data_IF_454689952594
#
_entry.id   IF_454689952594
#
_cell.length_a   1.000
_cell.length_b   1.000
_cell.length_c   1.000
_cell.angle_alpha   90.00
_cell.angle_beta   90.00
_cell.angle_gamma   90.00
#
_symmetry.space_group_name_H-M   'P 1'
#
loop_
_entity.id
_entity.type
_entity.pdbx_description
1 polymer ?
#
# COMPACT_ATOMS: atom_id res chain seq x y z
N UNK A 1 6.86 19.23 -11.56
CA UNK A 1 6.21 19.58 -12.62
C UNK A 1 5.31 17.99 -13.08
N UNK A 2 6.02 16.95 -13.31
CA UNK A 2 5.17 15.89 -13.77
C UNK A 2 4.02 15.46 -12.51
N UNK A 3 3.94 15.80 -11.53
CA UNK A 3 2.50 15.18 -10.38
C UNK A 3 1.51 16.36 -10.93
N UNK A 4 2.09 17.69 -11.54
CA UNK A 4 0.91 18.65 -11.73
C UNK A 4 0.54 18.20 -13.22
N UNK A 5 0.85 17.77 -13.94
CA UNK A 5 0.78 17.22 -15.12
C UNK A 5 -0.59 15.79 -15.35
N UNK A 6 0.26 15.01 -14.26
CA UNK A 6 -0.72 13.93 -13.96
C UNK A 6 -2.13 14.38 -13.33
N UNK A 7 -2.24 15.35 -12.30
CA UNK A 7 -3.51 15.68 -12.10
C UNK A 7 -4.57 16.57 -13.03
N UNK A 8 -3.74 17.10 -14.10
CA UNK A 8 -4.22 17.56 -15.60
C UNK A 8 -4.96 16.69 -15.99
N UNK A 9 -4.05 15.62 -16.67
CA UNK A 9 -4.00 14.49 -17.53
C UNK A 9 -5.63 13.38 -16.56
N UNK A 10 -5.65 13.53 -15.55
CA UNK A 10 -6.64 12.84 -14.83
C UNK A 10 -8.28 13.53 -15.10
N UNK A 11 -7.89 14.49 -14.72
CA UNK A 11 -9.23 15.39 -15.16
C UNK A 11 -9.74 15.46 -16.78
N UNK A 12 -8.82 15.42 -17.29
CA UNK A 12 -8.94 15.05 -18.99
C UNK A 12 -9.72 14.10 -19.10
N UNK A 13 -9.03 12.91 -18.49
CA UNK A 13 -9.47 11.53 -18.85
C UNK A 13 -11.24 11.12 -18.39
N UNK A 14 -11.32 11.60 -16.85
CA UNK A 14 -12.22 11.86 -16.07
C UNK A 14 -13.79 12.40 -17.23
N UNK A 15 -13.23 13.96 -17.77
CA UNK A 15 -14.13 14.47 -18.36
C UNK A 15 -14.38 13.87 -19.85
N UNK A 16 -13.27 13.59 -20.39
CA UNK A 16 -13.54 12.58 -22.13
C UNK A 16 -14.56 11.19 -21.87
N UNK A 17 -14.01 10.38 -21.20
CA UNK A 17 -14.89 9.13 -20.72
C UNK A 17 -15.51 9.13 -19.74
N UNK A 18 -15.75 10.65 -19.89
CA UNK A 18 -17.44 10.77 -18.80
C UNK A 18 -17.47 9.97 -17.33
N UNK A 19 -16.86 9.72 -16.75
CA UNK A 19 -16.38 8.87 -15.20
C UNK A 19 -17.10 10.12 -14.30
N UNK A 20 -18.09 9.21 -13.55
CA UNK A 20 -18.72 10.06 -12.42
C UNK A 20 -18.25 9.77 -11.15
N UNK A 21 -17.02 10.17 -10.74
CA UNK A 21 -15.86 9.41 -9.51
C UNK A 21 -15.90 11.20 -8.43
N UNK A 22 -16.89 11.81 -8.15
CA UNK A 22 -16.81 13.14 -7.24
C UNK A 22 -15.41 13.55 -7.33
N UNK A 23 -14.82 13.82 -8.48
CA UNK A 23 -13.53 14.48 -9.06
C UNK A 23 -13.97 16.07 -8.45
N UNK A 24 -12.81 16.37 -7.83
CA UNK A 24 -13.09 18.08 -7.23
C UNK A 24 -11.91 18.51 -7.33
N UNK A 25 -11.65 19.83 -7.80
CA UNK A 25 -10.51 20.60 -7.84
C UNK A 25 -10.31 21.54 -6.17
N UNK A 26 -9.44 21.48 -5.73
CA UNK A 26 -9.45 21.81 -4.23
C UNK A 26 -7.55 22.17 -4.15
N UNK A 27 -7.49 22.60 -2.57
CA UNK A 27 -5.72 22.83 -2.38
C UNK A 27 -5.50 21.85 -1.43
N UNK A 28 -4.36 21.29 -1.20
CA UNK A 28 -4.12 20.51 -0.35
C UNK A 28 -3.12 21.23 0.92
N UNK A 29 -3.72 21.38 2.07
CA UNK A 29 -3.57 21.81 3.69
C UNK A 29 -1.97 20.96 4.16
N UNK A 30 -0.64 21.79 3.95
CA UNK A 30 0.04 21.41 4.93
C UNK A 30 -0.37 22.22 6.57
N UNK A 31 -0.03 21.20 7.62
CA UNK A 31 -0.78 21.70 8.51
C UNK A 31 0.19 21.57 10.10
N UNK A 32 1.00 22.15 10.62
CA UNK A 32 1.33 21.91 11.84
C UNK A 32 0.70 22.24 13.00
N UNK A 33 0.77 21.58 14.42
CA UNK A 33 0.35 21.35 15.32
C UNK A 33 2.30 21.88 16.75
N UNK A 34 2.68 21.53 16.28
CA UNK A 34 4.04 21.75 17.28
C UNK A 34 4.81 23.22 16.69
N UNK A 35 5.69 23.25 17.35
CA UNK A 35 6.74 24.10 16.97
C UNK A 35 7.57 23.82 15.98
N UNK A 36 7.85 22.46 16.37
CA UNK A 36 8.81 22.05 15.93
C UNK A 36 8.47 21.15 14.05
N UNK A 37 7.27 21.15 14.08
CA UNK A 37 5.95 20.90 12.98
C UNK A 37 6.42 22.21 12.02
N UNK A 38 5.86 23.12 12.81
CA UNK A 38 6.34 24.78 11.92
C UNK A 38 7.42 24.72 11.49
N UNK A 39 8.65 24.53 12.07
CA UNK A 39 10.05 24.59 11.77
C UNK A 39 9.86 23.38 10.66
N UNK A 40 9.56 22.44 10.42
CA UNK A 40 9.29 21.69 8.68
C UNK A 40 8.63 22.24 8.08
N UNK A 41 7.71 23.01 8.21
CA UNK A 41 6.51 23.57 7.20
C UNK A 41 7.40 24.85 6.83
N UNK A 42 7.67 25.29 7.25
CA UNK A 42 8.66 26.55 6.71
C UNK A 42 9.55 26.65 5.74
N UNK A 43 10.38 25.04 5.82
CA UNK A 43 11.69 24.44 5.38
C UNK A 43 10.56 24.10 3.66
N UNK A 44 9.23 23.68 4.07
CA UNK A 44 8.66 22.85 2.51
C UNK A 44 8.00 23.85 2.29
N UNK A 45 7.59 24.75 2.61
CA UNK A 45 7.00 26.86 1.88
C UNK A 45 7.96 27.01 1.08
N UNK A 46 9.40 27.41 1.65
CA UNK A 46 10.55 27.69 0.81
C UNK A 46 10.62 26.86 -0.29
N UNK A 47 10.28 25.54 0.17
CA UNK A 47 10.89 24.36 -1.14
C UNK A 47 9.81 24.47 -2.25
N UNK A 48 8.33 24.47 -2.07
CA UNK A 48 7.58 24.54 -3.06
C UNK A 48 7.61 26.39 -3.41
N UNK A 49 7.52 27.21 -2.96
CA UNK A 49 8.09 28.63 -3.78
C UNK A 49 9.06 28.49 -4.48
N UNK A 50 10.15 27.50 -4.70
CA UNK A 50 11.23 27.68 -5.22
C UNK A 50 10.82 27.25 -6.42
N UNK A 51 9.94 26.05 -6.19
CA UNK A 51 9.13 25.21 -7.58
C UNK A 51 8.50 25.74 -8.02
N UNK A 52 7.99 27.15 -7.71
CA UNK A 52 6.59 27.51 -8.34
C UNK A 52 5.38 27.39 -7.95
N UNK A 53 5.13 26.93 -7.31
CA UNK A 53 3.88 26.31 -6.52
C UNK A 53 3.69 27.83 -6.15
N UNK A 54 1.81 27.56 -6.35
CA UNK A 54 0.92 28.32 -5.95
C UNK A 54 0.60 28.48 -4.49
N UNK A 55 0.86 29.47 -3.26
CA UNK A 55 0.51 28.99 -2.09
C UNK A 55 -0.19 29.84 -1.54
N UNK A 56 -0.97 29.58 -0.85
CA UNK A 56 -2.03 30.48 -0.46
C UNK A 56 -2.31 30.45 1.73
N UNK A 57 -3.26 31.03 1.88
CA UNK A 57 -3.64 30.64 2.87
C UNK A 57 -4.66 29.86 3.22
N UNK A 58 -5.04 28.36 3.97
CA UNK A 58 -5.58 27.56 3.37
C UNK A 58 -6.93 28.09 3.60
N UNK A 59 -8.48 27.51 3.45
CA UNK A 59 -9.79 27.29 3.65
C UNK A 59 -9.85 27.24 5.06
N UNK A 60 -11.07 27.83 6.03
CA UNK A 60 -11.14 27.78 7.10
C UNK A 60 -12.36 25.97 7.07
N UNK A 61 -11.77 25.26 8.11
CA UNK A 61 -12.48 24.14 7.90
C UNK A 61 -13.11 24.20 9.50
N UNK A 62 -14.37 23.73 9.85
CA UNK A 62 -14.94 23.53 11.05
C UNK A 62 -14.17 22.21 11.86
N UNK A 63 -12.78 22.37 12.21
CA UNK A 63 -12.18 21.00 12.88
C UNK A 63 -12.02 21.85 14.11
N UNK A 64 -11.86 20.95 15.67
CA UNK A 64 -11.67 21.54 16.49
C UNK A 64 -10.11 21.20 16.90
N UNK A 65 -8.93 21.97 15.71
CA UNK A 65 -7.60 22.08 16.04
C UNK A 65 -7.06 23.27 15.93
N UNK A 66 -5.37 22.90 16.79
CA UNK A 66 -4.93 24.41 16.84
C UNK A 66 -4.13 24.43 15.73
N UNK A 67 -3.57 25.21 15.11
CA UNK A 67 -2.07 25.02 14.47
C UNK A 67 -1.15 26.19 14.56
N UNK A 68 0.22 26.04 14.78
CA UNK A 68 1.24 26.75 14.84
C UNK A 68 1.28 26.75 14.07
N UNK A 69 1.35 26.29 12.93
CA UNK A 69 1.36 26.81 11.18
C UNK A 69 0.87 25.92 10.09
N UNK A 70 0.22 26.77 8.79
CA UNK A 70 -0.67 25.95 7.69
C UNK A 70 -0.26 26.96 6.27
N UNK A 71 -0.18 26.19 5.70
CA UNK A 71 -0.38 26.42 4.25
C UNK A 71 -1.16 25.80 3.31
N UNK A 72 -1.74 25.98 2.21
CA UNK A 72 -2.72 25.33 0.93
C UNK A 72 -1.50 25.60 -0.06
N UNK A 73 -1.59 24.51 -0.75
CA UNK A 73 -0.97 24.85 -1.82
C UNK A 73 -2.04 24.35 -2.99
N UNK A 74 -2.49 24.98 -4.12
CA UNK A 74 -3.48 25.01 -5.20
C UNK A 74 -2.78 23.91 -6.12
N UNK A 75 -4.44 23.94 -7.07
CA UNK A 75 -4.44 22.56 -8.05
C UNK A 75 -3.85 21.19 -7.63
N UNK A 76 -4.50 21.20 -6.60
CA UNK A 76 -4.85 19.78 -5.74
C UNK A 76 -6.26 18.79 -6.27
N UNK A 77 -6.03 17.82 -6.27
CA UNK A 77 -7.49 17.30 -6.82
C UNK A 77 -7.68 16.17 -5.76
N UNK A 78 -9.60 16.28 -5.57
CA UNK A 78 -9.66 14.55 -4.62
C UNK A 78 -11.03 13.77 -5.91
N UNK A 79 -10.97 12.86 -5.39
CA UNK A 79 -11.74 11.90 -6.50
C UNK A 79 -12.52 10.42 -5.05
N UNK A 80 -13.07 9.79 -5.65
CA UNK A 80 -13.44 8.77 -5.01
C UNK A 80 -12.23 7.66 -6.07
N UNK A 81 -11.79 6.63 -5.39
CA UNK A 81 -10.66 6.19 -6.39
C UNK A 81 -11.50 4.98 -7.31
N UNK A 82 -12.83 4.59 -6.03
CA UNK A 82 -13.66 3.30 -6.28
C UNK A 82 -14.35 3.51 -7.18
N UNK A 83 -15.27 4.59 -7.31
CA UNK A 83 -16.04 4.77 -8.82
C UNK A 83 -15.12 5.24 -9.82
N UNK A 84 -14.02 6.46 -9.84
CA UNK A 84 -13.06 6.33 -10.30
C UNK A 84 -12.74 5.06 -11.33
N UNK A 85 -12.10 3.66 -10.91
CA UNK A 85 -11.94 2.79 -11.32
C UNK A 85 -12.51 2.01 -12.24
N UNK A 86 -13.59 1.67 -11.11
CA UNK A 86 -15.19 1.28 -11.63
C UNK A 86 -15.92 1.86 -13.05
N UNK A 87 -15.25 3.33 -13.17
CA UNK A 87 -16.08 4.14 -14.51
C UNK A 87 -14.80 4.00 -15.52
N UNK A 88 -13.82 3.60 -15.12
CA UNK A 88 -12.89 3.42 -15.99
C UNK A 88 -12.62 2.03 -16.84
N UNK A 89 -13.14 1.07 -16.48
CA UNK A 89 -13.12 -0.05 -16.62
C UNK A 89 -14.11 -0.12 -17.25
N UNK A 90 -15.58 0.18 -17.56
CA UNK A 90 -16.60 0.66 -18.01
C UNK A 90 -16.57 0.78 -19.36
N UNK A 91 -15.50 1.90 -19.47
CA UNK A 91 -14.95 2.17 -21.46
C UNK A 91 -13.96 1.86 -21.80
N UNK A 92 -13.48 0.92 -20.80
CA UNK A 92 -12.53 -0.15 -21.74
C UNK A 92 -12.83 -1.86 -21.58
N UNK A 93 -14.24 -2.09 -20.97
CA UNK A 93 -15.15 -3.26 -21.70
C UNK A 93 -14.74 -4.21 -22.77
N UNK A 94 -15.19 -3.19 -23.66
CA UNK A 94 -14.77 -4.38 -25.02
C UNK A 94 -13.76 -3.68 -26.22
N UNK A 95 -12.75 -3.15 -24.95
CA UNK A 95 -11.31 -2.90 -25.52
C UNK A 95 -10.00 -4.02 -24.92
N UNK A 96 -10.64 -4.09 -23.53
CA UNK A 96 -9.73 -5.05 -22.46
C UNK A 96 -10.48 -6.25 -21.91
N UNK A 97 -9.54 -7.48 -21.89
CA UNK A 97 -10.08 -9.18 -21.30
C UNK A 97 -9.75 -8.74 -20.51
N UNK A 98 -10.63 -8.26 -19.00
CA UNK A 98 -10.37 -8.64 -17.72
C UNK A 98 -10.86 -10.02 -16.91
N UNK A 99 -9.19 -10.62 -16.43
CA UNK A 99 -9.47 -11.81 -15.53
C UNK A 99 -9.35 -11.59 -13.78
N UNK A 100 -10.53 -11.82 -13.76
CA UNK A 100 -10.20 -11.42 -12.47
C UNK A 100 -10.12 -13.33 -11.39
N UNK A 101 -10.29 -12.74 -10.04
CA UNK A 101 -9.96 -14.37 -9.59
C UNK A 101 -8.73 -15.49 -10.00
N UNK A 102 -7.95 -14.62 -10.62
CA UNK A 102 -6.72 -15.55 -11.85
C UNK A 102 -5.39 -14.91 -11.36
N UNK A 103 -4.96 -15.32 -10.20
CA UNK A 103 -3.52 -14.93 -9.70
C UNK A 103 -2.52 -15.65 -10.28
N UNK A 104 -2.03 -14.79 -10.93
CA UNK A 104 -0.82 -15.60 -12.07
C UNK A 104 0.72 -15.96 -10.63
N UNK A 105 1.09 -17.56 -10.69
CA UNK A 105 2.11 -18.18 -10.05
C UNK A 105 2.94 -18.16 -10.58
N UNK A 106 3.47 -17.81 -11.79
CA UNK A 106 4.76 -18.28 -12.16
C UNK A 106 4.53 -17.57 -13.60
N UNK A 107 5.96 -16.98 -14.68
CA UNK A 107 6.62 -16.67 -15.68
C UNK A 107 7.41 -17.50 -15.77
N UNK A 108 6.85 -18.15 -17.43
CA UNK A 108 8.00 -18.78 -18.26
C UNK A 108 7.71 -18.98 -19.64
N UNK A 109 8.69 -18.29 -20.36
CA UNK A 109 8.85 -18.47 -21.69
C UNK A 109 7.70 -17.95 -22.57
N UNK A 110 7.48 -16.23 -22.30
CA UNK A 110 6.75 -15.72 -22.27
C UNK A 110 5.53 -15.71 -22.39
N UNK A 111 5.09 -16.47 -21.52
CA UNK A 111 3.25 -17.47 -20.99
C UNK A 111 3.90 -17.22 -19.56
N UNK A 112 2.48 -16.62 -19.36
CA UNK A 112 1.92 -16.50 -17.35
C UNK A 112 0.97 -17.96 -17.33
N UNK A 113 1.44 -18.06 -16.10
CA UNK A 113 0.47 -19.47 -15.66
C UNK A 113 -0.22 -18.68 -14.58
N UNK A 114 -1.20 -19.54 -14.46
CA UNK A 114 -2.29 -19.15 -13.12
C UNK A 114 -2.11 -20.06 -12.26
N UNK A 115 -2.36 -20.09 -11.09
CA UNK A 115 -3.38 -21.02 -9.90
C UNK A 115 -4.01 -22.30 -10.81
N UNK A 116 -4.93 -21.85 -11.49
CA UNK A 116 -5.56 -23.44 -12.14
C UNK A 116 -5.15 -23.81 -13.44
N UNK A 117 -3.87 -23.17 -13.49
CA UNK A 117 -2.76 -24.15 -14.71
C UNK A 117 -3.10 -23.08 -15.96
N UNK A 118 -3.85 -22.34 -15.80
CA UNK A 118 -4.37 -21.66 -17.00
C UNK A 118 -2.89 -20.98 -17.77
N UNK A 119 -2.67 -21.27 -19.35
CA UNK A 119 -1.68 -20.39 -19.73
C UNK A 119 -2.18 -18.88 -20.34
N UNK A 120 -1.52 -18.15 -20.37
CA UNK A 120 -1.91 -16.77 -21.22
C UNK A 120 -0.60 -16.96 -22.14
N UNK A 121 -0.47 -16.56 -22.87
CA UNK A 121 1.07 -16.26 -23.83
C UNK A 121 0.73 -14.42 -24.06
N UNK A 122 2.26 -14.09 -24.16
CA UNK A 122 1.67 -12.16 -24.31
C UNK A 122 3.47 -11.91 -25.03
N UNK A 123 3.09 -10.98 -25.54
CA UNK A 123 4.18 -9.98 -26.68
C UNK A 123 5.00 -9.63 -25.72
N UNK A 124 4.22 -8.85 -24.99
CA UNK A 124 4.53 -7.75 -23.90
C UNK A 124 3.90 -7.53 -22.45
N UNK A 125 4.78 -7.55 -21.53
CA UNK A 125 4.47 -7.95 -19.73
C UNK A 125 4.72 -6.30 -19.29
N UNK A 126 4.02 -5.50 -19.00
CA UNK A 126 3.80 -4.64 -18.14
C UNK A 126 3.68 -5.08 -16.45
N UNK A 127 4.37 -5.14 -15.33
CA UNK A 127 3.71 -5.18 -13.82
C UNK A 127 3.63 -4.34 -13.64
N UNK A 128 2.41 -4.35 -12.98
CA UNK A 128 1.80 -3.26 -11.92
C UNK A 128 1.77 -3.61 -10.71
N UNK A 129 1.94 -4.57 -9.86
CA UNK A 129 1.15 -5.83 -9.06
C UNK A 129 2.11 -4.87 -7.75
N UNK A 130 2.26 -3.62 -7.29
CA UNK A 130 2.62 -2.91 -6.09
C UNK A 130 4.00 -3.31 -6.13
N UNK A 131 4.73 -4.53 -5.52
CA UNK A 131 5.73 -5.10 -5.52
C UNK A 131 6.40 -5.96 -7.10
N UNK A 132 7.14 -5.93 -7.41
CA UNK A 132 6.87 -6.19 -9.10
C UNK A 132 7.39 -7.87 -8.48
N UNK A 133 6.03 -8.50 -9.38
CA UNK A 133 6.12 -10.08 -8.88
C UNK A 133 7.24 -10.59 -9.53
N UNK A 134 7.66 -11.88 -9.53
CA UNK A 134 8.67 -12.76 -9.75
C UNK A 134 10.19 -11.77 -10.27
N UNK A 135 10.63 -10.88 -8.96
CA UNK A 135 11.72 -10.56 -9.52
C UNK A 135 13.20 -11.32 -8.49
N UNK A 136 13.54 -12.17 -9.47
CA UNK A 136 14.78 -12.68 -9.58
C UNK A 136 16.19 -12.11 -9.90
N UNK A 137 15.76 -10.99 -10.79
CA UNK A 137 17.17 -10.62 -10.85
C UNK A 137 17.69 -9.09 -10.37
N UNK A 138 16.61 -8.45 -10.18
CA UNK A 138 16.62 -6.74 -9.59
C UNK A 138 16.66 -6.29 -8.09
N UNK A 139 16.24 -7.73 -7.89
CA UNK A 139 16.46 -7.00 -5.91
C UNK A 139 15.76 -6.32 -5.29
N UNK A 140 14.48 -5.98 -6.15
CA UNK A 140 14.03 -5.39 -5.67
C UNK A 140 13.47 -5.32 -3.83
N UNK A 141 13.37 -6.37 -3.26
CA UNK A 141 13.33 -5.99 -2.38
C UNK A 141 14.42 -5.67 -1.20
N UNK A 142 15.17 -5.47 -1.70
CA UNK A 142 16.37 -4.94 -0.83
C UNK A 142 16.44 -3.02 -1.45
N UNK A 143 15.87 -2.86 -2.17
CA UNK A 143 15.84 -1.54 -2.63
C UNK A 143 14.38 -0.72 -2.67
N UNK A 144 13.71 -1.52 -1.72
CA UNK A 144 12.42 -0.70 -1.00
C UNK A 144 12.14 -0.73 0.78
N UNK A 145 11.79 0.23 1.17
CA UNK A 145 11.59 0.61 2.31
C UNK A 145 10.00 0.29 2.32
N UNK A 146 9.58 -1.35 3.66
CA UNK A 146 7.76 -1.01 3.14
C UNK A 146 7.30 -0.28 4.84
N UNK A 147 6.83 0.15 4.51
CA UNK A 147 5.55 1.01 5.20
C UNK A 147 4.32 0.94 5.32
N UNK A 148 3.82 1.10 6.95
CA UNK A 148 2.20 0.23 6.57
C UNK A 148 1.41 1.42 7.05
N UNK A 149 0.51 1.83 6.88
CA UNK A 149 -0.33 3.21 7.55
C UNK A 149 -1.73 2.52 7.71
N UNK A 150 -2.06 2.37 8.79
CA UNK A 150 -3.39 2.38 9.45
C UNK A 150 -4.26 3.52 8.82
N UNK A 151 -5.63 3.32 8.60
CA UNK A 151 -6.18 4.60 8.25
C UNK A 151 -7.95 3.91 8.84
N UNK A 152 -8.55 4.98 9.23
CA UNK A 152 -10.41 4.84 9.60
C UNK A 152 -11.13 5.84 9.32
N UNK A 153 -12.16 5.50 8.63
CA UNK A 153 -13.60 6.12 7.65
C UNK A 153 -14.56 6.55 9.21
N UNK A 154 -15.10 7.41 9.56
CA UNK A 154 -15.78 7.86 9.91
C UNK A 154 -17.14 9.11 9.34
N UNK A 155 -18.26 8.82 9.94
CA UNK A 155 -19.46 9.43 9.77
C UNK A 155 -18.90 10.69 9.95
N UNK A 156 -19.16 12.20 8.99
CA UNK A 156 -19.14 13.52 9.37
C UNK A 156 -20.05 14.30 8.74
N UNK A 157 -19.94 15.39 9.31
CA UNK A 157 -20.66 16.65 8.13
C UNK A 157 -20.08 17.36 6.78
N UNK A 158 -21.18 17.56 6.47
CA UNK A 158 -20.81 17.74 4.62
C UNK A 158 -19.67 19.06 4.62
N UNK A 159 -19.50 20.19 5.76
CA UNK A 159 -18.81 21.23 5.42
C UNK A 159 -17.79 20.80 5.84
N UNK A 160 -17.14 19.52 5.62
CA UNK A 160 -15.77 19.18 5.29
C UNK A 160 -15.78 18.86 3.81
N UNK A 161 -16.57 19.13 2.88
CA UNK A 161 -16.45 18.98 1.65
C UNK A 161 -14.85 19.43 1.45
N UNK A 162 -14.30 18.97 0.46
CA UNK A 162 -13.30 18.79 -0.48
C UNK A 162 -11.75 18.91 0.98
N UNK A 163 -11.97 18.93 2.05
CA UNK A 163 -10.71 18.67 3.32
C UNK A 163 -9.87 18.08 2.38
N UNK A 164 -8.39 18.57 2.00
CA UNK A 164 -7.45 17.89 2.21
C UNK A 164 -6.21 18.33 2.64
N UNK A 165 -6.27 17.32 4.06
CA UNK A 165 -5.15 17.91 5.13
C UNK A 165 -3.90 17.25 5.21
N UNK A 166 -3.15 17.46 5.67
CA UNK A 166 -1.76 16.46 5.95
C UNK A 166 -1.40 17.46 7.06
N UNK A 167 -0.84 16.70 8.21
CA UNK A 167 -0.23 17.47 9.50
C UNK A 167 1.57 16.92 8.97
N UNK A 168 2.62 17.74 9.67
CA UNK A 168 4.03 17.47 9.48
C UNK A 168 4.82 17.37 10.60
N UNK A 169 3.87 17.14 11.82
CA UNK A 169 4.42 17.26 12.70
C UNK A 169 5.55 15.64 13.49
N UNK A 170 6.75 15.45 13.57
CA UNK A 170 7.36 14.13 13.23
C UNK A 170 6.51 13.18 14.55
N UNK A 171 6.16 12.33 13.94
CA UNK A 171 5.77 11.17 14.86
C UNK A 171 4.70 11.01 15.01
N UNK A 172 3.71 11.55 14.10
CA UNK A 172 2.20 12.43 14.68
C UNK A 172 1.78 12.59 13.29
N UNK A 173 2.51 12.51 12.18
CA UNK A 173 1.69 13.06 10.69
C UNK A 173 0.24 12.26 10.45
N UNK A 174 -0.59 12.94 10.17
CA UNK A 174 -2.04 12.49 10.23
C UNK A 174 -2.41 12.95 8.50
N UNK A 175 -2.85 12.19 8.09
CA UNK A 175 -3.62 12.87 6.94
C UNK A 175 -5.35 12.72 7.04
N UNK A 176 -6.11 13.79 6.68
CA UNK A 176 -6.92 13.85 6.65
C UNK A 176 -7.74 14.04 5.35
N UNK A 177 -8.84 13.20 4.70
CA UNK A 177 -9.54 13.09 3.69
C UNK A 177 -11.33 13.15 4.10
N UNK A 178 -11.67 14.32 3.28
CA UNK A 178 -13.16 13.82 3.08
C UNK A 178 -13.65 13.24 1.82
N UNK A 179 -14.19 12.19 1.79
CA UNK A 179 -15.18 11.29 0.76
C UNK A 179 -16.69 11.60 0.49
N UNK A 180 -17.09 11.33 -0.16
CA UNK A 180 -18.59 11.21 -0.33
C UNK A 180 -18.81 10.03 -1.20
N UNK A 181 -20.29 9.11 -0.42
CA UNK A 181 -20.36 7.90 -0.51
C UNK A 181 -22.02 7.42 -0.35
N UNK A 182 -22.49 7.54 -1.57
CA UNK A 182 -23.94 7.56 -1.59
C UNK A 182 -24.86 8.67 -0.86
N UNK A 183 -25.26 10.05 -0.65
CA UNK A 183 -25.05 10.52 0.19
C UNK A 183 -24.96 10.28 1.57
N UNK A 184 -23.75 10.10 1.96
CA UNK A 184 -23.22 9.76 3.09
C UNK A 184 -21.97 10.35 2.88
N UNK A 185 -21.64 11.43 3.78
CA UNK A 185 -20.00 12.26 4.15
C UNK A 185 -19.18 11.13 5.22
N UNK A 186 -18.30 10.84 4.30
CA UNK A 186 -16.99 10.18 5.46
C UNK A 186 -15.57 11.25 5.71
N UNK A 187 -15.39 11.15 6.76
CA UNK A 187 -14.06 11.53 7.16
C UNK A 187 -12.95 10.48 7.22
N UNK A 188 -12.07 10.75 6.33
CA UNK A 188 -10.73 9.45 6.43
C UNK A 188 -9.80 10.10 7.09
N UNK A 189 -9.27 9.26 8.23
CA UNK A 189 -7.89 9.45 8.65
C UNK A 189 -7.13 8.16 8.79
N UNK A 190 -5.78 8.68 8.66
CA UNK A 190 -5.11 7.70 8.32
C UNK A 190 -3.40 8.26 8.80
N UNK A 191 -2.63 7.21 8.96
CA UNK A 191 -1.08 7.54 9.66
C UNK A 191 -1.00 7.46 10.91
N UNK A 192 0.61 7.67 11.15
CA UNK A 192 1.44 7.95 10.80
C UNK A 192 2.11 6.57 10.11
N UNK A 193 2.80 6.24 8.85
CA UNK A 193 3.21 5.50 8.07
C UNK A 193 4.11 5.06 8.93
N UNK A 194 4.36 3.56 9.61
CA UNK A 194 5.35 2.77 10.04
C UNK A 194 5.76 1.63 9.52
N UNK A 195 7.27 1.67 9.82
CA UNK A 195 7.56 0.13 9.26
C UNK A 195 6.83 -1.15 9.61
N UNK A 196 7.20 -2.07 8.20
CA UNK A 196 6.14 -3.07 8.97
C UNK A 196 7.38 -4.08 10.17
N UNK A 197 8.25 -3.69 10.50
CA UNK A 197 9.11 -4.52 11.10
C UNK A 197 8.50 -3.81 13.11
N UNK A 198 8.01 -2.92 13.01
CA UNK A 198 7.61 -2.32 14.06
C UNK A 198 6.28 -1.88 14.10
N UNK A 199 5.47 -2.65 13.15
CA UNK A 199 4.00 -2.24 12.91
C UNK A 199 3.34 -2.31 14.60
N UNK A 200 2.51 -2.11 15.40
CA UNK A 200 1.89 -2.04 16.30
C UNK A 200 0.87 -2.85 16.70
N UNK A 201 0.26 -3.62 17.64
CA UNK A 201 -0.28 -4.84 18.03
C UNK A 201 -2.02 -3.85 17.64
N UNK A 202 -2.12 -2.40 17.80
CA UNK A 202 -3.59 -1.50 17.62
C UNK A 202 -2.77 -1.14 16.98
N UNK A 203 -3.08 -0.38 15.45
CA UNK A 203 -2.27 0.34 14.57
C UNK A 203 -3.53 1.74 14.75
N UNK A 204 -4.89 1.02 15.22
CA UNK A 204 -6.33 1.91 15.11
C UNK A 204 -6.38 3.08 16.24
N UNK A 205 -6.29 2.73 17.61
CA UNK A 205 -6.20 3.29 18.60
C UNK A 205 -5.34 5.01 18.74
N UNK A 206 -4.52 4.85 17.85
CA UNK A 206 -4.27 6.76 17.85
C UNK A 206 -5.01 7.30 17.25
N UNK A 207 -5.72 6.69 15.78
CA UNK A 207 -6.92 7.41 14.72
C UNK A 207 -8.14 7.62 16.01
N UNK A 208 -8.42 6.81 16.02
CA UNK A 208 -9.78 6.46 17.33
C UNK A 208 -9.58 7.49 18.52
N UNK A 209 -8.24 7.86 18.40
CA UNK A 209 -8.37 9.07 19.80
C UNK A 209 -8.27 10.23 19.40
N UNK A 210 -8.13 10.31 18.02
CA UNK A 210 -8.05 11.54 17.38
C UNK A 210 -9.26 12.13 17.04
N UNK A 211 -10.11 11.26 16.22
CA UNK A 211 -11.19 11.25 16.27
C UNK A 211 -11.89 11.93 16.89
N UNK A 212 -12.03 10.79 18.08
CA UNK A 212 -13.32 11.29 19.66
C UNK A 212 -12.44 12.92 19.80
N UNK A 213 -11.00 13.68 19.22
CA UNK A 213 -11.16 15.09 19.58
C UNK A 213 -11.87 15.57 18.26
N UNK A 214 -11.53 15.44 17.46
CA UNK A 214 -12.74 15.78 16.00
C UNK A 214 -14.37 15.87 16.11
N UNK A 215 -14.69 15.20 17.19
CA UNK A 215 -16.05 14.73 17.46
C UNK A 215 -16.71 13.83 16.83
N UNK A 216 -16.01 13.19 16.43
CA UNK A 216 -16.19 11.78 15.60
C UNK A 216 -16.54 11.02 16.52
N UNK A 217 -17.20 9.58 16.68
CA UNK A 217 -16.99 8.91 17.34
C UNK A 217 -17.22 7.55 17.12
N UNK A 218 -17.76 6.81 16.21
CA UNK A 218 -17.95 5.60 15.47
C UNK A 218 -17.52 5.58 14.24
N UNK A 219 -16.37 4.61 14.02
CA UNK A 219 -15.68 4.08 12.88
C UNK A 219 -16.89 3.67 11.57
N UNK A 220 -16.76 4.24 10.64
CA UNK A 220 -17.21 3.10 9.55
C UNK A 220 -16.37 2.09 9.26
N UNK A 221 -15.19 1.89 9.51
CA UNK A 221 -14.18 1.06 8.76
C UNK A 221 -12.99 1.53 9.37
N UNK A 222 -12.04 0.26 9.70
CA UNK A 222 -10.75 0.57 10.15
C UNK A 222 -10.25 -0.55 8.70
N UNK A 223 -9.07 -0.01 8.29
CA UNK A 223 -7.99 -0.56 7.40
C UNK A 223 -6.99 -0.46 7.79
N UNK A 224 -5.61 -0.74 7.03
CA UNK A 224 -4.63 -0.46 6.89
C UNK A 224 -3.64 -0.90 5.24
N UNK A 225 -3.13 -0.13 4.50
CA UNK A 225 -2.64 -0.19 3.60
C UNK A 225 -0.71 -0.16 3.85
N UNK A 226 0.15 -0.82 2.69
CA UNK A 226 1.43 -0.97 2.96
C UNK A 226 2.04 0.17 1.31
N UNK A 227 2.85 0.72 1.52
CA UNK A 227 3.52 1.29 1.00
C UNK A 227 4.85 0.68 0.51
N UNK A 228 5.14 0.96 -1.00
CA UNK A 228 6.98 0.70 -1.08
C UNK A 228 7.43 2.13 -1.05
N UNK A 229 8.46 2.40 -0.25
CA UNK A 229 9.26 3.46 -0.54
C UNK A 229 10.44 2.87 -1.20
N UNK A 230 11.16 3.30 -2.32
CA UNK A 230 12.30 3.75 -3.01
C UNK A 230 13.03 4.91 -2.17
N UNK A 231 14.08 4.52 -1.82
CA UNK A 231 15.37 5.38 -1.37
C UNK A 231 14.90 6.68 -1.93
N UNK A 232 15.19 7.42 -3.17
CA UNK A 232 15.28 8.41 -3.49
C UNK A 232 14.06 9.10 -3.60
N UNK A 233 12.39 8.08 -2.95
CA UNK A 233 11.39 8.21 -2.99
C UNK A 233 10.64 8.62 -4.48
N UNK A 234 11.31 8.51 -5.34
CA UNK A 234 11.21 8.23 -6.72
C UNK A 234 10.75 6.92 -7.72
N UNK A 235 9.36 6.74 -8.42
CA UNK A 235 9.08 5.44 -8.67
C UNK A 235 10.41 4.40 -9.61
N UNK A 236 10.33 3.33 -9.53
CA UNK A 236 10.72 2.59 -10.66
C UNK A 236 9.85 2.27 -11.96
N UNK A 237 10.22 2.60 -13.35
CA UNK A 237 9.11 2.97 -14.43
C UNK A 237 10.02 2.30 -15.54
N UNK A 238 9.06 1.65 -16.30
CA UNK A 238 9.66 0.98 -17.58
C UNK A 238 10.47 0.02 -17.72
N UNK A 239 11.42 -0.25 -19.12
CA UNK A 239 11.77 -1.78 -19.30
C UNK A 239 12.63 -2.58 -18.21
N UNK A 240 12.83 -3.45 -17.77
CA UNK A 240 13.55 -4.40 -17.06
C UNK A 240 13.92 -5.56 -17.77
N UNK A 241 13.82 -5.94 -18.96
CA UNK A 241 14.49 -6.57 -19.92
C UNK A 241 13.61 -6.92 -21.37
N UNK A 242 13.85 -7.60 -22.10
CA UNK A 242 13.27 -6.85 -23.52
C UNK A 242 11.49 -7.84 -23.08
N UNK A 243 10.79 -6.66 -23.58
CA UNK A 243 9.05 -7.14 -23.34
C UNK A 243 9.13 -7.59 -21.99
N UNK A 244 9.57 -6.63 -20.79
CA UNK A 244 9.27 -6.54 -19.92
C UNK A 244 9.37 -4.78 -19.00
N UNK A 245 8.13 -5.15 -18.25
CA UNK A 245 8.12 -3.31 -17.95
C UNK A 245 7.47 -3.86 -16.54
N UNK A 246 7.94 -2.95 -15.68
CA UNK A 246 7.48 -2.56 -14.43
C UNK A 246 7.12 -0.62 -14.18
N UNK A 247 6.05 -0.76 -13.15
CA UNK A 247 5.80 0.66 -12.88
C UNK A 247 5.64 0.13 -10.91
N UNK A 248 6.43 0.57 -10.20
CA UNK A 248 6.50 0.15 -8.84
C UNK A 248 6.64 1.28 -7.88
N UNK A 249 7.01 1.28 -6.32
CA UNK A 249 7.25 1.90 -5.55
C UNK A 249 6.57 3.90 -5.68
N UNK A 250 5.70 3.83 -5.81
CA UNK A 250 4.75 5.03 -5.63
C UNK A 250 4.89 6.19 -5.01
N UNK A 251 5.98 5.50 -3.23
CA UNK A 251 6.34 6.60 -2.28
C UNK A 251 4.66 7.33 -1.63
N UNK A 252 3.51 6.74 -1.51
CA UNK A 252 2.46 7.34 -1.21
C UNK A 252 1.76 7.85 -2.01
N UNK A 253 2.35 8.40 -3.41
CA UNK A 253 1.74 9.21 -4.62
C UNK A 253 1.31 7.75 -5.69
N UNK A 254 0.38 7.46 -5.26
CA UNK A 254 0.01 6.05 -5.85
C UNK A 254 -0.95 6.93 -7.56
N UNK A 255 -1.90 7.88 -7.32
CA UNK A 255 -2.60 8.10 -8.51
C UNK A 255 -1.51 8.59 -9.55
N UNK A 256 -0.92 9.41 -9.10
CA UNK A 256 0.11 10.78 -9.77
C UNK A 256 0.58 10.08 -10.30
N UNK A 257 1.70 8.70 -9.77
CA UNK A 257 2.77 7.97 -10.11
C UNK A 257 2.18 6.94 -11.75
N UNK A 258 0.87 6.66 -10.91
CA UNK A 258 0.54 6.02 -12.02
C UNK A 258 -0.09 5.99 -13.34
N UNK A 259 -0.41 7.63 -13.41
CA UNK A 259 -1.07 8.41 -14.60
C UNK A 259 0.65 8.13 -14.84
N UNK A 260 1.80 9.10 -14.80
CA UNK A 260 2.78 9.29 -15.42
C UNK A 260 3.72 8.11 -15.80
N UNK A 261 3.22 6.94 -15.24
CA UNK A 261 4.10 5.31 -15.65
C UNK A 261 3.15 4.88 -16.56
N UNK A 262 1.97 5.50 -16.66
CA UNK A 262 1.01 4.48 -17.50
C UNK A 262 1.43 5.68 -19.17
N UNK A 263 1.47 6.73 -19.17
CA UNK A 263 1.63 7.69 -20.30
C UNK A 263 3.38 6.94 -20.90
N UNK A 264 4.47 6.82 -19.91
CA UNK A 264 5.90 6.74 -20.47
C UNK A 264 6.09 5.47 -20.64
N UNK A 265 5.24 4.43 -20.21
CA UNK A 265 5.38 2.96 -20.70
C UNK A 265 4.97 2.62 -22.15
N UNK A 266 3.30 3.55 -22.09
CA UNK A 266 2.34 3.19 -23.65
C UNK A 266 3.49 3.69 -24.56
N UNK A 267 4.14 5.42 -24.15
CA UNK A 267 4.83 6.24 -25.37
C UNK A 267 6.23 4.97 -25.66
N UNK A 268 6.74 4.29 -24.71
CA UNK A 268 8.03 3.02 -24.83
C UNK A 268 7.80 2.06 -25.69
N UNK A 269 6.69 1.67 -25.28
CA UNK A 269 6.05 0.46 -26.00
C UNK A 269 5.82 0.51 -27.13
N UNK A 270 5.15 1.99 -27.67
CA UNK A 270 4.81 2.11 -28.96
C UNK A 270 6.03 2.93 -29.76
N UNK A 271 6.99 3.03 -29.12
CA UNK A 271 8.40 4.02 -30.13
C UNK A 271 9.25 3.63 -28.86
N UNK A 272 10.27 3.14 -29.48
CA UNK A 272 11.52 2.05 -28.79
C UNK A 272 12.11 3.25 -28.46
N UNK A 273 12.09 4.81 -29.07
CA UNK A 273 13.22 5.56 -29.02
C UNK A 273 12.92 6.70 -28.33
N UNK A 274 11.63 6.35 -27.22
CA UNK A 274 11.40 6.92 -26.08
C UNK A 274 12.19 6.87 -25.10
N UNK A 275 13.03 7.85 -24.60
CA UNK A 275 13.54 7.21 -23.02
C UNK A 275 13.09 7.84 -21.68
N UNK A 276 12.63 7.03 -21.10
CA UNK A 276 12.46 7.32 -20.18
C UNK A 276 13.03 8.35 -19.22
N UNK A 277 13.30 9.57 -18.33
CA UNK A 277 14.11 10.00 -17.77
C UNK A 277 15.08 9.31 -16.95
N UNK A 278 16.13 9.11 -16.54
CA UNK A 278 16.97 8.39 -16.48
C UNK A 278 16.68 8.10 -14.40
N UNK A 279 16.35 9.07 -13.81
CA UNK A 279 16.13 8.95 -12.67
C UNK A 279 14.81 8.54 -12.12
N UNK A 280 14.07 7.86 -13.37
CA UNK A 280 12.72 7.53 -13.30
C UNK A 280 13.39 5.58 -13.59
N UNK A 281 14.13 5.44 -14.33
CA UNK A 281 14.16 4.53 -14.78
C UNK A 281 14.43 3.07 -14.31
N UNK A 282 13.64 2.30 -14.70
CA UNK A 282 13.43 0.69 -13.31
C UNK A 282 14.65 0.12 -13.49
N UNK A 283 15.37 -0.08 -14.58
CA UNK A 283 17.22 -0.40 -14.12
C UNK A 283 18.38 0.68 -13.57
N UNK A 284 17.76 2.07 -13.04
CA UNK A 284 18.42 2.50 -12.53
C UNK A 284 19.36 2.11 -11.56
N UNK A 285 21.04 1.83 -11.73
CA UNK A 285 22.25 1.22 -11.11
C UNK A 285 22.27 1.70 -9.59
N UNK A 286 22.06 3.04 -9.44
CA UNK A 286 22.90 3.59 -8.29
C UNK A 286 21.90 3.54 -6.93
N UNK A 287 20.72 2.71 -6.70
CA UNK A 287 19.92 2.27 -5.68
C UNK A 287 20.29 0.84 -4.68
N UNK A 288 21.61 0.26 -5.75
CA UNK A 288 21.82 -1.10 -5.68
C UNK A 288 22.78 -1.43 -4.42
N UNK A 289 23.97 -0.02 -4.63
CA UNK A 289 25.17 -0.06 -3.89
C UNK A 289 24.67 0.85 -2.79
N UNK A 290 24.14 0.65 -2.02
CA UNK A 290 24.17 2.37 -0.72
C UNK A 290 24.47 1.52 0.44
N UNK A 291 24.53 2.37 1.45
CA UNK A 291 24.49 1.88 3.01
C UNK A 291 22.59 1.92 3.25
N UNK A 292 22.02 2.85 2.47
CA UNK A 292 20.29 2.16 2.83
C UNK A 292 20.32 0.68 2.56
N UNK A 293 20.41 0.55 0.95
CA UNK A 293 20.07 -1.14 0.71
C UNK A 293 21.15 -1.75 2.00
N UNK A 294 21.90 -1.70 2.22
CA UNK A 294 22.78 -2.13 3.59
C UNK A 294 22.16 -2.48 4.45
N UNK A 295 21.69 -1.12 4.74
CA UNK A 295 20.64 -1.27 5.94
C UNK A 295 19.45 -1.88 6.05
N UNK A 296 18.69 -1.76 4.97
CA UNK A 296 17.34 -2.83 4.95
C UNK A 296 17.59 -4.26 4.66
N UNK A 297 18.63 -4.78 4.06
CA UNK A 297 19.14 -5.84 4.13
C UNK A 297 19.47 -6.42 5.58
N UNK A 298 19.94 -6.12 6.40
CA UNK A 298 20.42 -6.22 7.83
C UNK A 298 19.15 -5.99 8.88
N UNK A 299 18.14 -5.14 8.53
CA UNK A 299 17.18 -5.31 9.39
C UNK A 299 16.04 -6.32 8.81
N UNK A 300 16.29 -6.75 7.60
CA UNK A 300 15.85 -7.73 6.69
C UNK A 300 16.13 -9.45 7.37
N UNK A 301 17.80 -9.41 7.86
CA UNK A 301 18.68 -10.60 8.39
C UNK A 301 17.82 -10.55 9.95
N UNK A 302 17.46 -9.67 10.59
CA UNK A 302 17.59 -9.28 11.74
C UNK A 302 16.38 -9.60 11.96
N UNK A 303 14.71 -9.58 11.25
CA UNK A 303 13.50 -9.65 11.29
C UNK A 303 13.26 -11.04 11.03
N UNK A 304 14.31 -11.90 9.92
CA UNK A 304 14.18 -13.51 9.95
C UNK A 304 14.53 -13.83 11.17
N UNK A 305 16.04 -13.72 11.78
CA UNK A 305 16.47 -14.50 12.39
C UNK A 305 15.91 -14.40 14.01
N UNK A 306 15.28 -13.00 14.62
CA UNK A 306 14.27 -13.06 15.68
C UNK A 306 13.11 -14.04 15.52
N UNK A 307 12.25 -13.77 14.38
CA UNK A 307 10.79 -14.59 14.50
C UNK A 307 11.52 -15.79 13.96
N UNK A 308 12.52 -16.60 13.93
CA UNK A 308 12.79 -17.83 13.65
C UNK A 308 12.97 -18.35 15.15
N UNK A 309 13.29 -17.92 15.71
CA UNK A 309 13.82 -18.06 17.19
C UNK A 309 12.64 -18.12 18.11
N UNK A 310 11.84 -17.55 18.04
CA UNK A 310 10.85 -16.76 18.96
C UNK A 310 10.04 -18.09 19.64
N UNK A 311 10.06 -18.48 20.50
CA UNK A 311 9.16 -19.47 20.87
C UNK A 311 8.12 -19.43 21.54
N UNK A 312 6.52 -19.75 21.02
CA UNK A 312 5.38 -19.39 21.87
C UNK A 312 5.44 -20.29 23.39
N UNK A 313 4.89 -20.47 24.01
CA UNK A 313 4.40 -21.15 25.08
C UNK A 313 3.45 -22.44 24.89
N UNK A 314 3.93 -23.71 24.96
CA UNK A 314 2.61 -24.87 24.97
C UNK A 314 1.31 -24.57 25.30
N UNK A 315 1.03 -23.68 26.60
CA UNK A 315 -0.01 -24.28 27.40
C UNK A 315 -0.96 -23.06 27.12
N UNK A 316 -0.93 -22.18 25.91
CA UNK A 316 -1.97 -20.62 25.67
C UNK A 316 -3.25 -22.01 25.04
N UNK A 317 -4.52 -21.61 25.58
CA UNK A 317 -5.80 -22.02 25.13
C UNK A 317 -5.73 -21.45 23.64
N UNK A 318 -6.46 -22.45 22.94
CA UNK A 318 -6.53 -22.83 21.56
C UNK A 318 -7.36 -21.28 20.87
N UNK A 319 -6.94 -20.95 20.23
CA UNK A 319 -7.88 -19.37 19.83
C UNK A 319 -7.10 -18.85 18.52
N UNK A 320 -8.04 -18.25 17.34
CA UNK A 320 -7.57 -17.94 16.43
C UNK A 320 -6.34 -16.86 16.55
N UNK A 321 -5.12 -17.53 15.93
CA UNK A 321 -4.00 -16.56 15.91
C UNK A 321 -3.14 -17.10 17.02
N UNK A 322 -3.32 -18.03 17.70
CA UNK A 322 -2.04 -18.93 18.64
C UNK A 322 -1.29 -20.06 17.51
N UNK A 323 -0.13 -19.72 17.43
CA UNK A 323 0.69 -20.25 16.90
C UNK A 323 1.24 -21.72 17.27
N UNK A 324 1.22 -22.98 16.99
CA UNK A 324 1.82 -24.20 17.64
C UNK A 324 2.60 -24.55 16.67
N UNK A 325 3.81 -25.63 17.43
CA UNK A 325 4.78 -26.06 16.37
C UNK A 325 4.36 -27.72 16.37
N UNK A 326 4.44 -28.50 15.25
CA UNK A 326 4.35 -29.51 14.89
C UNK A 326 5.74 -29.90 13.84
N UNK A 327 6.43 -30.96 14.00
CA UNK A 327 7.57 -31.48 13.76
C UNK A 327 8.22 -30.56 13.37
N UNK A 328 8.76 -29.50 13.96
CA UNK A 328 10.10 -28.56 13.98
C UNK A 328 8.96 -26.97 13.42
N UNK A 329 8.09 -27.28 12.42
CA UNK A 329 7.54 -26.36 11.61
C UNK A 329 6.26 -25.24 12.40
N UNK A 330 6.44 -24.32 12.22
CA UNK A 330 5.33 -23.64 12.79
C UNK A 330 3.98 -23.09 12.25
N UNK A 331 2.58 -23.37 12.90
CA UNK A 331 1.29 -23.13 11.79
C UNK A 331 0.54 -22.07 13.09
N UNK A 332 -0.41 -21.81 12.14
CA UNK A 332 -1.29 -20.38 12.74
C UNK A 332 -2.42 -21.19 13.30
N UNK A 333 -3.47 -21.45 14.14
CA UNK A 333 -4.28 -22.13 14.35
C UNK A 333 -5.44 -20.81 13.81
N UNK A 334 -6.78 -21.50 13.75
CA UNK A 334 -7.82 -20.62 12.97
C UNK A 334 -8.99 -21.03 13.42
N UNK A 335 -9.78 -20.98 14.02
CA UNK A 335 -11.10 -21.38 14.87
C UNK A 335 -12.16 -20.38 13.72
N UNK A 336 -12.68 -20.78 12.92
CA UNK A 336 -14.02 -19.89 12.08
C UNK A 336 -15.21 -20.06 12.98
N UNK A 337 -15.89 -18.93 13.22
CA UNK A 337 -17.13 -19.06 13.14
C UNK A 337 -18.41 -20.37 13.12
N UNK A 338 -18.37 -20.28 11.80
CA UNK A 338 -18.77 -21.86 11.93
C UNK A 338 -17.57 -22.76 10.78
N UNK A 339 -17.83 -24.17 11.23
CA UNK A 339 -16.58 -25.46 10.68
C UNK A 339 -15.89 -25.78 11.37
N UNK A 340 -14.88 -26.35 11.28
CA UNK A 340 -13.97 -26.91 11.59
C UNK A 340 -12.33 -26.47 12.09
N UNK A 341 -12.27 -26.25 13.33
CA UNK A 341 -10.54 -25.39 13.59
C UNK A 341 -9.57 -26.44 12.09
N UNK A 342 -8.55 -25.25 11.90
CA UNK A 342 -7.88 -26.04 10.62
C UNK A 342 -6.60 -25.05 10.93
N UNK A 343 -5.43 -25.47 10.12
CA UNK A 343 -3.98 -25.05 10.43
C UNK A 343 -3.31 -24.41 9.22
N UNK A 344 -2.64 -23.28 9.06
CA UNK A 344 -1.94 -22.83 7.90
C UNK A 344 -0.76 -22.76 8.39
N UNK A 345 0.23 -22.88 7.44
CA UNK A 345 1.54 -23.01 7.52
C UNK A 345 1.96 -21.12 7.61
N UNK A 346 2.72 -21.39 8.33
CA UNK A 346 3.16 -19.87 8.80
C UNK A 346 4.68 -19.66 8.52
N UNK A 347 5.04 -20.37 7.10
CA UNK A 347 6.45 -20.30 6.74
C UNK A 347 5.89 -19.37 5.07
N UNK A 348 6.48 -18.31 5.23
CA UNK A 348 5.95 -17.14 3.93
C UNK A 348 6.47 -17.89 2.57
N UNK A 349 6.31 -18.16 1.81
CA UNK A 349 6.29 -18.32 0.49
C UNK A 349 7.27 -17.96 -0.48
N UNK A 350 7.17 -16.58 -0.20
CA UNK A 350 8.23 -15.55 -0.90
C UNK A 350 10.26 -15.66 -0.62
N UNK A 351 10.15 -16.12 0.67
CA UNK A 351 11.68 -16.86 1.31
C UNK A 351 11.71 -17.53 2.33
N UNK A 352 10.47 -17.73 3.14
CA UNK A 352 10.85 -18.69 3.77
C UNK A 352 10.87 -17.67 5.26
N UNK A 353 10.61 -16.53 5.10
CA UNK A 353 10.34 -16.00 6.90
C UNK A 353 8.97 -16.35 7.37
N UNK A 354 9.17 -16.42 8.99
CA UNK A 354 8.28 -17.01 9.71
C UNK A 354 6.85 -16.03 9.69
N UNK A 355 5.88 -16.38 9.77
CA UNK A 355 4.82 -15.26 9.90
C UNK A 355 4.61 -15.18 11.08
N UNK A 356 3.48 -13.98 11.72
CA UNK A 356 2.53 -13.66 12.23
C UNK A 356 1.15 -13.27 12.58
N UNK A 357 0.55 -13.44 13.42
CA UNK A 357 -0.96 -13.10 13.46
C UNK A 357 -0.83 -11.61 13.50
N UNK A 358 -1.74 -10.82 12.99
CA UNK A 358 -2.11 -9.86 13.17
C UNK A 358 -3.50 -9.77 13.57
N UNK A 359 -3.85 -9.37 15.03
CA UNK A 359 -5.48 -9.19 15.72
C UNK A 359 -5.88 -8.39 15.24
N UNK A 360 -5.37 -6.56 14.76
CA UNK A 360 -6.05 -5.95 14.12
C UNK A 360 -6.73 -5.84 13.04
N UNK A 361 -5.96 -6.23 12.06
CA UNK A 361 -6.24 -6.50 10.71
C UNK A 361 -6.68 -8.84 10.38
N UNK A 362 -6.84 -9.37 11.60
CA UNK A 362 -6.92 -10.70 11.48
C UNK A 362 -6.21 -11.26 10.51
N UNK A 363 -5.10 -11.28 10.04
CA UNK A 363 -4.21 -11.56 9.03
C UNK A 363 -2.67 -12.26 9.67
N UNK A 364 -2.33 -13.19 8.62
CA UNK A 364 -1.26 -13.86 8.79
C UNK A 364 0.02 -13.02 8.31
N UNK A 365 0.56 -11.95 8.54
CA UNK A 365 1.51 -10.82 8.39
C UNK A 365 3.72 -11.30 8.48
N UNK A 366 3.85 -11.05 6.89
CA UNK A 366 5.23 -11.78 7.17
C UNK A 366 6.48 -10.27 7.19
N UNK A 367 7.27 -10.44 8.64
CA UNK A 367 7.87 -8.94 8.95
C UNK A 367 8.90 -8.58 8.42
N UNK A 368 9.28 -9.46 7.11
CA UNK A 368 10.34 -9.43 6.05
C UNK A 368 9.84 -8.45 5.16
N UNK A 369 9.26 -8.96 4.09
CA UNK A 369 8.80 -8.12 3.36
C UNK A 369 7.60 -7.49 2.91
N UNK A 370 6.67 -7.79 3.96
CA UNK A 370 5.60 -7.75 4.20
C UNK A 370 4.43 -8.35 3.57
N UNK A 371 4.67 -8.98 3.34
CA UNK A 371 3.57 -10.07 2.33
C UNK A 371 2.51 -10.50 3.68
N UNK A 372 1.80 -10.51 3.22
CA UNK A 372 0.08 -10.49 4.29
C UNK A 372 -0.84 -11.66 3.61
N UNK A 373 -1.49 -12.21 4.43
CA UNK A 373 -2.31 -13.29 3.86
C UNK A 373 -3.60 -13.11 4.48
N UNK A 374 -4.89 -13.87 4.31
CA UNK A 374 -5.73 -14.07 5.07
C UNK A 374 -6.31 -15.38 5.58
N UNK A 375 -7.01 -15.32 7.00
CA UNK A 375 -6.73 -16.34 8.13
C UNK A 375 -6.99 -17.38 7.38
N UNK A 376 -7.51 -17.98 6.09
CA UNK A 376 -7.64 -19.06 5.31
C UNK A 376 -6.48 -19.20 4.20
N UNK A 377 -5.03 -18.45 4.37
CA UNK A 377 -3.93 -18.35 3.77
C UNK A 377 -3.70 -17.83 2.31
N UNK A 378 -4.64 -17.23 1.52
CA UNK A 378 -5.33 -16.23 0.99
C UNK A 378 -3.69 -14.97 0.78
N UNK A 379 -3.45 -14.90 -0.46
CA UNK A 379 -2.70 -13.66 -0.55
C UNK A 379 -3.35 -12.42 -0.70
N UNK A 380 -3.39 -11.94 0.39
CA UNK A 380 -3.40 -10.19 -0.05
C UNK A 380 -2.73 -9.07 -0.49
N UNK A 381 -1.15 -9.11 -0.16
CA UNK A 381 -0.17 -8.38 0.05
C UNK A 381 1.17 -9.27 -0.57
N UNK A 382 1.28 -8.93 -1.81
CA UNK A 382 2.98 -9.28 -2.16
C UNK A 382 4.08 -8.73 -1.18
N UNK A 383 5.92 -9.30 -1.22
CA UNK A 383 5.97 -10.22 -2.72
C UNK A 383 5.40 -11.30 -2.60
N UNK A 384 4.92 -12.17 -1.52
CA UNK A 384 4.52 -13.65 -2.08
C UNK A 384 2.86 -12.92 -2.92
N UNK A 385 2.85 -13.96 -4.13
CA UNK A 385 2.13 -14.33 -4.71
C UNK A 385 1.12 -15.59 -4.87
N UNK A 386 1.80 -16.54 -3.76
CA UNK A 386 1.31 -17.90 -3.85
C UNK A 386 0.70 -17.51 -2.40
N UNK A 387 -0.50 -18.42 -2.28
CA UNK A 387 -1.20 -18.74 -1.00
C UNK A 387 -0.45 -19.58 0.21
N UNK A 388 -0.69 -19.92 1.35
CA UNK A 388 -0.09 -20.38 2.66
C UNK A 388 -1.08 -21.48 2.49
N UNK A 389 -0.15 -22.88 2.40
CA UNK A 389 -0.69 -23.84 2.65
C UNK A 389 -1.81 -24.20 4.15
N UNK A 390 -2.97 -25.02 4.21
CA UNK A 390 -4.20 -25.30 5.24
C UNK A 390 -4.08 -26.60 5.04
N UNK A 391 -3.70 -26.83 6.77
CA UNK A 391 -4.37 -28.67 7.17
C UNK A 391 -5.76 -28.38 7.79
N UNK A 392 -6.15 -29.78 7.74
CA UNK A 392 -7.73 -29.78 8.66
C UNK A 392 -6.78 -29.73 10.13
N UNK A 393 -7.60 -29.54 11.13
CA UNK A 393 -7.32 -29.46 12.30
C UNK A 393 -6.78 -30.43 12.77
N UNK A 394 -5.85 -30.11 13.92
CA UNK A 394 -5.25 -30.94 14.72
C UNK A 394 -5.57 -32.63 15.27
N UNK A 395 -6.99 -32.46 15.37
CA UNK A 395 -7.58 -33.53 15.51
C UNK A 395 -7.58 -35.06 13.89
N UNK A 396 -7.12 -34.21 13.10
CA UNK A 396 -7.78 -34.83 11.81
C UNK A 396 -5.72 -35.89 11.39
N UNK A 397 -4.86 -34.71 11.79
CA UNK A 397 -3.53 -34.83 11.43
C UNK A 397 -2.50 -35.87 11.46
N UNK A 398 -3.19 -36.38 13.59
CA UNK A 398 -2.99 -37.93 13.48
C UNK A 398 -3.49 -38.73 14.90
N UNK A 399 -3.62 -39.53 15.13
CA UNK A 399 -3.89 -39.97 16.41
C UNK A 399 -2.68 -40.13 17.30
N UNK A 400 -1.51 -39.87 16.85
CA UNK A 400 -0.17 -40.04 17.59
C UNK A 400 0.48 -38.67 18.08
N UNK A 401 -0.60 -37.41 17.70
CA UNK A 401 -0.19 -36.07 18.78
C UNK A 401 -1.09 -36.16 20.01
N UNK A 402 -0.78 -36.77 20.71
CA UNK A 402 -1.03 -36.84 22.44
C UNK A 402 0.21 -36.90 23.29
#
# INVERSE_FOLDING_TARGET
HLNRMAVDHYEQLIRTANIACHWQRTSAILAAQSEEGAAILNQEKAALSALGAQLSDPPSFPLPLTWADQLAAADQALLDPWLFQAGLLETLKDKVTLYEESPVIEIQDHCLISDGSYRLRFKDLILTTQFPAFDRLQLYAARFHFQREAAAAFRCDPALDGLMLNTVDPGHALSLRFALKENQSALILAGPAIGIHHYPKDPYAPLLQTAKTLGVHQPLACWSAQDLIPRRHLPFIGQIQDHYWIASGYSKWGYTWAMIAAEMISAQVQDPAFVIPAYLQARRKGDLFSLYTLGNAATLTEAFFKNRFTVTPENQPRRTGTVVRLHGRRYGVVIPEEGLEFLVDLTCPHMGCPLHYNPADQTWDCPCHGSRFTLDGRSLYSPSNASLQHYPGVNSLHPNLK
#
